data_IF_371494546778
#
_entry.id   IF_371494546778
#
_cell.length_a   1.000
_cell.length_b   1.000
_cell.length_c   1.000
_cell.angle_alpha   90.00
_cell.angle_beta   90.00
_cell.angle_gamma   90.00
#
_symmetry.space_group_name_H-M   'P 1'
#
loop_
_entity.id
_entity.type
_entity.pdbx_description
1 polymer ?
#
# COMPACT_ATOMS: atom_id res chain seq x y z
N UNK A 1 -13.39 -15.82 -8.36
CA UNK A 1 -13.75 -14.66 -7.86
C UNK A 1 -14.51 -13.90 -8.75
N UNK A 2 -15.51 -13.07 -7.96
CA UNK A 2 -16.18 -12.27 -9.57
C UNK A 2 -16.61 -11.16 -8.18
N UNK A 3 -15.96 -10.23 -8.60
CA UNK A 3 -16.37 -8.79 -7.43
C UNK A 3 -16.43 -7.91 -8.57
N UNK A 4 -17.30 -6.76 -7.74
CA UNK A 4 -17.67 -5.17 -8.60
C UNK A 4 -17.10 -4.72 -9.00
N UNK A 5 -17.20 -3.99 -9.95
CA UNK A 5 -15.47 -3.15 -10.74
C UNK A 5 -15.63 -1.62 -9.73
N UNK A 6 -15.00 -1.08 -9.25
CA UNK A 6 -14.88 0.21 -8.66
C UNK A 6 -13.91 0.92 -9.85
N UNK A 7 -14.58 1.91 -9.86
CA UNK A 7 -13.98 2.92 -10.90
C UNK A 7 -12.44 3.60 -10.15
N UNK A 8 -12.20 4.46 -10.61
CA UNK A 8 -10.94 5.75 -10.32
C UNK A 8 -9.78 5.18 -9.89
N UNK A 9 -9.55 5.89 -8.72
CA UNK A 9 -7.69 5.69 -7.87
C UNK A 9 -7.27 4.04 -7.35
N UNK A 10 -6.38 3.45 -7.67
CA UNK A 10 -6.01 2.83 -7.17
C UNK A 10 -4.58 3.24 -5.78
N UNK A 11 -5.13 2.67 -4.96
CA UNK A 11 -4.43 3.54 -3.52
C UNK A 11 -4.03 2.23 -2.74
N UNK A 12 -2.80 2.41 -2.20
CA UNK A 12 -2.17 1.90 -0.92
C UNK A 12 -2.01 1.95 0.16
N UNK A 13 -1.94 1.43 1.14
CA UNK A 13 -1.32 1.77 2.60
C UNK A 13 -0.92 0.60 3.26
N UNK A 14 0.76 1.38 3.71
CA UNK A 14 1.27 0.39 4.32
C UNK A 14 0.70 0.59 6.06
N UNK A 15 0.70 -0.80 6.97
CA UNK A 15 1.17 -0.60 8.18
C UNK A 15 2.17 -1.52 8.64
N UNK A 16 2.71 -1.03 9.66
CA UNK A 16 3.91 -1.39 10.66
C UNK A 16 3.69 -1.44 11.94
N UNK A 17 3.63 -2.53 12.44
CA UNK A 17 2.76 -2.64 13.59
C UNK A 17 1.36 -2.15 13.85
N UNK A 18 1.48 -0.89 14.59
CA UNK A 18 -0.03 -0.77 14.88
C UNK A 18 -0.45 0.52 14.00
N UNK A 19 0.26 0.95 12.94
CA UNK A 19 0.21 2.48 12.38
C UNK A 19 -0.02 2.11 11.03
N UNK A 20 -0.74 3.23 10.16
CA UNK A 20 -0.37 3.03 8.70
C UNK A 20 0.59 4.38 8.97
N UNK A 21 1.39 3.61 7.61
CA UNK A 21 2.38 4.67 7.46
C UNK A 21 2.09 6.02 6.19
N UNK A 22 1.29 5.68 5.15
CA UNK A 22 1.00 6.93 4.39
C UNK A 22 0.39 6.21 3.16
N UNK A 23 -0.57 6.85 2.25
CA UNK A 23 -1.00 6.44 1.38
C UNK A 23 -0.50 6.58 -0.52
N UNK A 24 -0.36 5.53 -0.99
CA UNK A 24 0.68 6.07 -1.92
C UNK A 24 -0.79 5.83 -3.21
N UNK A 25 -1.14 6.52 -4.28
CA UNK A 25 -1.27 6.23 -5.39
C UNK A 25 -0.91 5.41 -6.51
N UNK A 26 -1.73 4.52 -7.12
CA UNK A 26 -0.63 3.20 -7.58
C UNK A 26 -1.64 3.81 -9.42
N UNK A 27 -0.92 4.73 -9.92
CA UNK A 27 -1.04 4.77 -11.29
C UNK A 27 -0.56 3.97 -12.53
N UNK A 28 -1.40 3.47 -13.46
CA UNK A 28 -0.81 2.48 -14.53
C UNK A 28 -0.37 3.47 -15.34
N UNK A 29 0.90 2.88 -15.99
CA UNK A 29 1.87 3.80 -17.19
C UNK A 29 1.07 3.32 -18.52
N UNK A 30 -0.11 4.30 -19.03
CA UNK A 30 -0.85 3.47 -20.20
C UNK A 30 0.22 4.01 -21.39
N UNK A 31 0.69 3.13 -21.89
CA UNK A 31 1.77 3.08 -23.00
C UNK A 31 0.88 1.88 -23.58
N UNK A 32 0.74 2.64 -24.88
CA UNK A 32 0.03 0.68 -25.85
C UNK A 32 0.56 -0.15 -25.46
N UNK A 33 0.21 -1.32 -25.87
CA UNK A 33 0.82 -2.71 -26.09
C UNK A 33 2.42 -2.80 -26.58
N UNK A 34 3.07 -2.41 -25.67
CA UNK A 34 4.49 -3.04 -26.54
C UNK A 34 5.23 -4.36 -25.62
N UNK A 35 4.85 -5.71 -26.42
CA UNK A 35 5.87 -6.97 -25.68
C UNK A 35 7.02 -6.71 -24.67
N UNK A 36 7.86 -5.39 -25.27
CA UNK A 36 8.99 -5.42 -24.25
C UNK A 36 8.66 -4.62 -23.25
N UNK A 37 8.20 -4.03 -22.73
CA UNK A 37 7.43 -3.39 -21.60
C UNK A 37 7.58 -4.19 -20.22
N UNK A 38 7.25 -5.29 -20.76
CA UNK A 38 7.12 -6.36 -19.59
C UNK A 38 8.10 -7.13 -18.79
N UNK A 39 9.46 -6.69 -18.87
CA UNK A 39 10.69 -7.00 -18.49
C UNK A 39 11.50 -5.66 -18.19
N UNK A 40 11.07 -4.51 -18.42
CA UNK A 40 11.82 -3.23 -18.28
C UNK A 40 11.54 -2.84 -17.34
N UNK A 41 12.24 -1.77 -16.22
CA UNK A 41 11.76 -0.89 -14.78
C UNK A 41 10.49 -0.10 -14.81
N UNK A 42 9.46 -0.94 -14.36
CA UNK A 42 8.04 -0.09 -13.89
C UNK A 42 6.86 0.00 -14.43
N UNK A 43 6.14 -1.15 -14.53
CA UNK A 43 4.42 -0.99 -15.22
C UNK A 43 3.74 -0.18 -14.54
N UNK A 44 4.09 0.27 -13.54
CA UNK A 44 3.47 1.54 -12.96
C UNK A 44 4.25 3.00 -12.23
N UNK A 45 3.69 3.96 -11.93
CA UNK A 45 4.25 5.03 -10.80
C UNK A 45 3.49 5.29 -9.99
N UNK A 46 4.55 5.49 -8.72
CA UNK A 46 3.93 5.94 -7.46
C UNK A 46 3.69 7.36 -7.29
N UNK A 47 2.79 7.90 -6.57
CA UNK A 47 2.47 9.41 -6.10
C UNK A 47 2.46 9.21 -4.60
N UNK A 48 3.04 9.91 -3.85
CA UNK A 48 3.46 9.76 -2.40
C UNK A 48 3.40 11.38 -1.98
N UNK A 49 2.49 11.97 -1.02
CA UNK A 49 1.40 11.67 -0.78
C UNK A 49 0.54 11.30 -2.19
N UNK A 50 -0.28 10.23 -1.79
CA UNK A 50 -1.85 10.31 -2.25
C UNK A 50 -2.39 11.84 -2.87
N UNK A 51 -3.04 11.84 -4.17
CA UNK A 51 -3.51 13.11 -4.34
C UNK A 51 -5.26 13.09 -4.22
N UNK A 52 -5.58 12.78 -2.73
CA UNK A 52 -6.56 12.45 -2.51
C UNK A 52 -7.34 13.47 -1.21
N UNK A 53 -8.58 14.02 -0.89
CA UNK A 53 -9.01 14.56 0.13
C UNK A 53 -8.59 13.90 1.37
N UNK A 54 -7.75 14.89 2.33
CA UNK A 54 -7.65 14.13 3.44
C UNK A 54 -8.15 13.54 4.25
N UNK A 55 -9.72 13.65 4.37
CA UNK A 55 -10.85 12.85 5.47
C UNK A 55 -10.41 11.13 4.64
N UNK A 56 -10.56 11.17 3.16
CA UNK A 56 -10.46 9.81 2.55
C UNK A 56 -8.88 9.07 2.70
N UNK A 57 -7.85 9.75 2.75
CA UNK A 57 -6.58 9.24 3.11
C UNK A 57 -6.59 8.98 4.60
N UNK A 58 -7.02 9.76 5.36
CA UNK A 58 -7.48 9.36 7.08
C UNK A 58 -8.25 8.04 7.17
N UNK A 59 -9.59 7.99 6.44
CA UNK A 59 -9.93 6.96 6.37
C UNK A 59 -9.73 5.45 6.28
N UNK A 60 -8.38 5.59 4.67
CA UNK A 60 -8.03 4.58 4.02
C UNK A 60 -6.99 4.41 5.17
N UNK A 61 -6.54 5.17 5.84
CA UNK A 61 -5.47 4.69 6.92
C UNK A 61 -6.06 3.85 8.01
N UNK A 62 -7.00 4.84 8.37
CA UNK A 62 -7.85 3.92 9.41
C UNK A 62 -8.37 2.41 9.40
N UNK A 63 -8.74 2.11 8.43
CA UNK A 63 -9.17 1.15 7.81
C UNK A 63 -8.34 -0.42 7.56
N UNK A 64 -6.74 0.19 6.71
CA UNK A 64 -5.92 -0.66 6.89
C UNK A 64 -5.54 -1.28 8.08
N UNK A 65 -5.43 -0.11 9.01
CA UNK A 65 -4.57 -0.48 10.17
C UNK A 65 -6.30 -1.79 11.14
N UNK A 66 -7.49 -1.41 11.02
CA UNK A 66 -8.81 -2.20 11.02
C UNK A 66 -8.31 -3.04 10.69
N UNK A 67 -8.24 -3.73 9.66
CA UNK A 67 -7.81 -4.70 8.77
C UNK A 67 -6.70 -5.55 9.16
N UNK A 68 -5.27 -4.79 9.59
CA UNK A 68 -4.27 -5.52 9.62
C UNK A 68 -4.89 -6.47 11.30
N UNK A 69 -5.04 -5.77 12.91
CA UNK A 69 -5.82 -5.86 13.38
C UNK A 69 -6.64 -7.09 13.17
N UNK A 70 -7.93 -7.25 12.62
CA UNK A 70 -8.60 -7.85 12.42
C UNK A 70 -8.57 -9.34 11.95
N UNK A 71 -7.15 -9.54 10.79
CA UNK A 71 -6.64 -10.88 10.36
C UNK A 71 -5.79 -10.83 11.30
N UNK A 72 -5.54 -10.96 12.63
CA UNK A 72 -3.98 -10.94 13.61
C UNK A 72 -2.65 -10.41 12.91
N UNK A 73 -2.92 -9.71 11.94
CA UNK A 73 -1.53 -9.47 11.45
C UNK A 73 -0.23 -9.24 12.49
N UNK A 74 0.73 -9.02 12.07
CA UNK A 74 1.43 -8.98 12.54
C UNK A 74 2.49 -8.09 11.85
N UNK A 75 4.03 -7.44 12.28
CA UNK A 75 4.63 -6.79 11.54
C UNK A 75 4.18 -5.88 10.41
N UNK A 76 4.27 -5.81 9.21
CA UNK A 76 4.36 -5.24 7.83
C UNK A 76 3.38 -6.01 7.03
N UNK A 77 2.44 -5.29 7.09
CA UNK A 77 1.33 -5.34 5.72
C UNK A 77 0.92 -4.20 4.77
N UNK A 78 0.37 -4.47 3.64
CA UNK A 78 -0.12 -3.87 2.92
C UNK A 78 -1.73 -3.72 2.07
N UNK A 79 -2.31 -2.88 2.71
CA UNK A 79 -3.46 -2.82 2.27
C UNK A 79 -3.88 -1.88 1.23
N UNK A 80 -4.69 -2.81 0.01
CA UNK A 80 -4.72 -2.55 -1.44
C UNK A 80 -6.13 -1.44 -1.67
N UNK A 81 -6.15 -0.67 -1.75
CA UNK A 81 -8.11 -0.02 -2.39
C UNK A 81 -8.48 0.36 -3.58
N UNK A 82 -9.78 0.50 -3.45
CA UNK A 82 -10.08 1.04 -4.95
C UNK A 82 -10.96 2.69 -4.16
N UNK A 83 -10.88 4.07 -4.68
CA UNK A 83 -11.21 5.01 -4.33
C UNK A 83 -12.10 5.69 -5.89
N UNK A 84 -13.30 5.19 -5.71
CA UNK A 84 -14.12 6.11 -6.75
C UNK A 84 -14.70 7.45 -6.81
N UNK A 85 -13.90 8.58 -6.68
CA UNK A 85 -13.72 10.41 -6.75
C UNK A 85 -15.13 10.74 -7.34
N UNK A 86 -15.86 10.21 -7.96
CA UNK A 86 -17.04 10.81 -8.60
C UNK A 86 -18.16 10.40 -7.46
N UNK A 87 -17.95 9.11 -6.99
CA UNK A 87 -19.22 8.58 -5.98
C UNK A 87 -19.21 8.55 -4.77
N UNK A 88 -17.13 8.98 -4.28
CA UNK A 88 -17.36 9.73 -3.66
C UNK A 88 -16.76 8.26 -2.77
N UNK A 89 -16.75 6.61 -3.23
CA UNK A 89 -16.76 5.42 -2.29
C UNK A 89 -15.67 5.09 -1.98
N UNK A 90 -15.11 4.22 -0.84
CA UNK A 90 -13.54 3.66 -0.97
C UNK A 90 -13.57 2.65 -0.45
N UNK A 91 -13.04 1.53 -1.54
CA UNK A 91 -12.94 0.11 -0.42
C UNK A 91 -11.93 -0.45 -0.62
N UNK A 92 -11.91 -1.55 0.56
CA UNK A 92 -10.96 -2.37 0.55
C UNK A 92 -10.86 -3.32 -0.30
N UNK A 93 -9.89 -3.86 -0.97
CA UNK A 93 -9.84 -4.61 -2.08
C UNK A 93 -9.28 -5.98 -0.98
N UNK A 94 -8.10 -6.03 -0.53
CA UNK A 94 -7.47 -6.92 0.08
C UNK A 94 -5.91 -6.33 1.13
N UNK A 95 -5.87 -6.93 1.76
CA UNK A 95 -4.66 -7.12 2.38
C UNK A 95 -3.27 -8.40 2.48
N UNK A 96 -2.26 -7.63 1.92
CA UNK A 96 -1.26 -8.51 1.53
C UNK A 96 0.02 -8.46 2.86
N UNK A 97 -0.11 -9.72 3.56
CA UNK A 97 0.46 -9.85 5.11
C UNK A 97 2.47 -9.87 4.56
N UNK A 98 2.82 -10.39 3.28
CA UNK A 98 4.22 -10.53 2.57
C UNK A 98 4.32 -9.44 1.30
N UNK A 99 4.41 -8.52 1.74
CA UNK A 99 4.18 -6.79 1.05
C UNK A 99 5.81 -6.55 0.35
N UNK A 100 6.01 -6.53 -1.08
CA UNK A 100 7.51 -6.20 -1.56
C UNK A 100 8.39 -5.26 -1.10
N UNK A 101 9.68 -5.77 -0.51
CA UNK A 101 10.71 -4.86 0.14
C UNK A 101 11.69 -4.67 -0.52
N UNK A 102 11.44 -4.73 -1.91
CA UNK A 102 12.83 -3.56 -2.08
C UNK A 102 12.91 -2.47 -1.89
N UNK A 103 13.88 -1.54 -2.39
CA UNK A 103 14.13 0.15 -1.93
C UNK A 103 12.95 0.49 -2.83
N UNK A 104 12.62 0.78 -3.84
CA UNK A 104 11.52 0.74 -4.75
C UNK A 104 10.03 0.31 -4.81
N UNK A 105 9.44 -0.68 -3.45
CA UNK A 105 8.66 -1.11 -3.05
C UNK A 105 7.72 -0.11 -2.10
N UNK A 106 6.44 -0.37 -2.05
CA UNK A 106 5.14 1.14 -2.22
C UNK A 106 5.68 0.71 -0.43
N UNK A 107 5.81 -0.62 0.17
CA UNK A 107 5.92 0.10 1.97
C UNK A 107 7.75 0.74 2.10
N UNK A 108 8.84 0.50 1.73
CA UNK A 108 10.02 0.79 1.73
C UNK A 108 9.63 2.70 1.26
N UNK A 109 9.21 2.81 -0.07
CA UNK A 109 8.92 4.40 -0.15
C UNK A 109 7.90 5.31 0.65
N UNK A 110 7.18 4.37 1.14
CA UNK A 110 6.12 5.27 2.84
C UNK A 110 7.00 4.76 3.66
N UNK A 111 7.75 3.99 4.32
CA UNK A 111 8.51 4.41 5.15
C UNK A 111 9.84 5.39 5.23
N UNK A 112 10.29 5.64 4.04
CA UNK A 112 11.19 6.72 3.62
C UNK A 112 10.08 8.14 3.74
N UNK A 113 9.11 8.20 2.85
CA UNK A 113 8.45 9.33 3.09
C UNK A 113 8.42 10.14 4.55
N UNK A 114 7.97 8.95 5.83
CA UNK A 114 7.90 9.87 6.99
C UNK A 114 9.31 9.40 7.92
N UNK A 115 10.59 9.17 7.15
CA UNK A 115 11.89 9.13 7.48
C UNK A 115 12.38 8.14 7.77
N UNK A 116 11.83 7.08 7.94
CA UNK A 116 12.44 5.74 8.01
C UNK A 116 13.01 5.13 6.95
N UNK A 117 14.22 5.30 7.09
CA UNK A 117 15.50 4.49 6.14
C UNK A 117 15.07 3.06 5.98
N UNK A 118 15.50 2.47 4.60
CA UNK A 118 15.41 1.18 4.23
C UNK A 118 15.81 0.11 5.22
N UNK A 119 17.67 0.99 5.86
CA UNK A 119 17.88 -0.34 7.12
C UNK A 119 17.19 -0.13 7.79
N UNK A 120 16.65 0.77 8.61
CA UNK A 120 15.76 0.89 10.27
C UNK A 120 14.37 0.16 10.10
N UNK A 121 13.66 0.52 8.97
CA UNK A 121 12.59 -0.57 8.43
C UNK A 121 13.08 -2.27 8.29
N UNK A 122 13.94 -2.82 8.01
CA UNK A 122 14.58 -3.88 7.77
C UNK A 122 14.53 -4.20 9.16
N UNK A 123 15.62 -3.43 10.09
CA UNK A 123 16.09 -4.10 11.27
C UNK A 123 14.88 -4.03 12.09
N UNK A 124 14.05 -2.68 12.36
CA UNK A 124 12.61 -3.03 13.00
C UNK A 124 11.78 -4.38 12.37
N UNK A 125 11.69 -5.14 11.10
CA UNK A 125 10.91 -6.09 10.72
C UNK A 125 11.71 -7.12 11.85
N UNK A 126 12.80 -6.99 11.40
CA UNK A 126 13.62 -8.53 12.47
C UNK A 126 13.14 -8.22 13.96
N UNK A 127 13.54 -7.12 14.46
CA UNK A 127 13.28 -6.80 16.22
C UNK A 127 12.07 -7.32 16.31
N UNK A 128 11.14 -6.92 15.34
CA UNK A 128 9.52 -7.41 15.57
C UNK A 128 9.29 -8.45 15.22
N UNK A 129 9.81 -9.66 14.71
CA UNK A 129 9.71 -10.73 14.23
C UNK A 129 9.61 -11.84 15.09
N UNK A 130 8.53 -12.38 15.69
CA UNK A 130 8.77 -13.47 16.93
C UNK A 130 7.56 -14.41 16.60
N UNK A 131 7.90 -16.01 17.18
CA UNK A 131 7.22 -17.01 16.77
C UNK A 131 6.75 -17.02 18.36
N UNK A 132 4.95 -16.97 18.65
CA UNK A 132 4.74 -17.71 20.02
C UNK A 132 5.20 -19.00 20.13
N UNK A 133 5.87 -19.76 20.86
CA UNK A 133 6.18 -20.94 21.12
C UNK A 133 5.10 -21.59 21.63
#
# INVERSE_FOLDING_TARGET
MIEPYIAGKELAVAVMGDKALAVTEIVPRTGFYDYEAKYGEGGSSHVLPAPIPPRVAEKAMGLAVEAHAALGCRGVTRSDFRYDDIKDVLVLLEVNTQPGMTPTSLVPEQAAHLGIGYDDLVKWIVEDASCPR
#
